data_IF_367906450596
#
_entry.id   IF_367906450596
#
_cell.length_a   1.000
_cell.length_b   1.000
_cell.length_c   1.000
_cell.angle_alpha   90.00
_cell.angle_beta   90.00
_cell.angle_gamma   90.00
#
_symmetry.space_group_name_H-M   'P 1'
#
loop_
_entity.id
_entity.type
_entity.pdbx_description
1 polymer ?
#
# COMPACT_ATOMS: atom_id res chain seq x y z
N UNK A 1 -67.47 29.43 -9.21
CA UNK A 1 -67.00 28.44 -10.04
C UNK A 1 -65.36 28.80 -10.48
N UNK A 2 -64.49 28.77 -9.40
CA UNK A 2 -63.04 29.37 -10.26
C UNK A 2 -62.63 28.12 -10.92
N UNK A 3 -61.63 28.91 -12.11
CA UNK A 3 -61.00 28.26 -12.86
C UNK A 3 -59.55 28.35 -12.67
N UNK A 4 -59.46 27.22 -12.14
CA UNK A 4 -57.84 26.62 -11.65
C UNK A 4 -57.28 26.80 -13.05
N UNK A 5 -56.00 27.41 -12.95
CA UNK A 5 -55.07 28.15 -13.93
C UNK A 5 -53.43 26.50 -13.63
N UNK A 6 -53.84 25.87 -14.81
CA UNK A 6 -52.87 24.80 -15.33
C UNK A 6 -51.31 25.97 -15.15
N UNK A 7 -50.37 25.38 -14.44
CA UNK A 7 -48.93 26.20 -14.67
C UNK A 7 -48.68 25.19 -15.76
N UNK A 8 -47.46 25.70 -16.60
CA UNK A 8 -46.98 24.69 -17.71
C UNK A 8 -45.82 23.57 -16.59
N UNK A 9 -46.15 22.20 -17.20
CA UNK A 9 -44.43 21.83 -17.03
C UNK A 9 -43.22 22.00 -17.39
N UNK A 10 -42.34 22.85 -16.52
CA UNK A 10 -41.23 22.73 -16.74
C UNK A 10 -40.65 22.07 -16.68
N UNK A 11 -39.75 21.58 -17.36
CA UNK A 11 -38.37 20.89 -17.52
C UNK A 11 -37.62 20.64 -16.24
N UNK A 12 -38.23 18.83 -16.50
CA UNK A 12 -37.49 17.65 -15.76
C UNK A 12 -36.42 17.45 -15.72
N UNK A 13 -35.05 19.03 -15.86
CA UNK A 13 -33.96 18.84 -15.21
C UNK A 13 -33.55 18.50 -14.06
N UNK A 14 -32.91 17.12 -13.99
CA UNK A 14 -32.47 16.52 -13.10
C UNK A 14 -31.38 17.52 -12.16
N UNK A 15 -31.69 17.99 -10.89
CA UNK A 15 -31.41 18.78 -10.35
C UNK A 15 -29.44 18.44 -10.21
N UNK A 16 -28.86 19.97 -10.73
CA UNK A 16 -27.62 19.61 -11.23
C UNK A 16 -26.02 19.41 -10.11
N UNK A 17 -27.17 18.95 -8.50
CA UNK A 17 -26.33 19.19 -7.67
C UNK A 17 -26.21 17.71 -6.46
N UNK A 18 -26.53 16.50 -7.58
CA UNK A 18 -26.16 14.90 -7.35
C UNK A 18 -24.86 14.98 -7.63
N UNK A 19 -23.64 15.80 -7.01
CA UNK A 19 -22.46 15.51 -7.09
C UNK A 19 -22.28 14.43 -5.49
N UNK A 20 -22.97 13.21 -5.47
CA UNK A 20 -22.53 12.48 -4.52
C UNK A 20 -20.81 12.54 -4.47
N UNK A 21 -20.39 12.67 -3.33
CA UNK A 21 -18.79 13.24 -3.05
C UNK A 21 -19.06 11.27 -3.03
N UNK A 22 -18.13 10.91 -4.21
CA UNK A 22 -17.22 9.51 -4.34
C UNK A 22 -16.42 9.53 -2.56
N UNK A 23 -16.91 8.74 -2.01
CA UNK A 23 -16.48 8.03 -0.76
C UNK A 23 -14.88 8.33 -0.85
N UNK A 24 -14.21 9.30 -1.16
CA UNK A 24 -13.10 9.49 -1.17
C UNK A 24 -12.22 9.11 0.45
N UNK A 25 -11.90 7.79 -0.09
CA UNK A 25 -10.78 7.00 0.93
C UNK A 25 -9.70 7.65 0.91
N UNK A 26 -9.59 8.92 1.26
CA UNK A 26 -8.55 9.39 1.27
C UNK A 26 -8.09 9.86 -0.05
N UNK A 27 -7.09 10.93 -0.10
CA UNK A 27 -6.15 11.16 -1.75
C UNK A 27 -5.29 10.09 -1.66
N UNK A 28 -5.76 9.25 -2.67
CA UNK A 28 -4.79 7.56 -3.23
C UNK A 28 -3.99 8.96 -4.08
N UNK A 29 -2.34 8.93 -3.25
CA UNK A 29 -1.13 9.73 -4.00
C UNK A 29 -1.39 8.40 -5.36
N UNK A 30 -1.29 8.87 -6.42
CA UNK A 30 -0.71 7.90 -7.65
C UNK A 30 0.59 7.65 -7.10
N UNK A 31 0.76 6.06 -7.50
CA UNK A 31 1.81 5.64 -7.37
C UNK A 31 2.51 5.45 -6.36
N UNK A 32 1.76 5.71 -4.91
CA UNK A 32 2.18 5.74 -3.29
C UNK A 32 1.44 4.20 -2.73
N UNK A 33 2.48 3.75 -2.45
CA UNK A 33 1.85 2.65 -1.38
C UNK A 33 2.07 2.63 -0.36
N UNK A 34 2.57 3.73 0.54
CA UNK A 34 3.27 3.53 2.02
C UNK A 34 2.40 3.27 3.16
N UNK A 35 1.08 3.54 2.41
CA UNK A 35 -0.33 3.01 3.71
C UNK A 35 -0.50 1.82 3.45
N UNK A 36 -0.12 0.82 2.62
CA UNK A 36 -0.33 -0.40 3.34
C UNK A 36 0.94 -1.16 3.62
N UNK A 37 1.89 -0.69 3.38
CA UNK A 37 3.21 -0.67 4.41
C UNK A 37 3.38 -0.64 5.92
N UNK A 38 2.29 0.64 6.27
CA UNK A 38 1.91 0.86 7.41
C UNK A 38 0.64 0.00 7.78
N UNK A 39 0.13 -0.42 7.36
CA UNK A 39 -0.87 -1.69 7.61
C UNK A 39 -0.53 -2.77 7.81
N UNK A 40 0.64 -3.44 7.03
CA UNK A 40 1.07 -4.71 7.08
C UNK A 40 2.45 -4.39 7.97
N UNK A 41 3.11 -3.48 8.12
CA UNK A 41 4.53 -3.60 9.58
C UNK A 41 3.36 -3.33 11.13
N UNK A 42 2.54 -2.82 10.89
CA UNK A 42 1.08 -2.57 12.49
C UNK A 42 0.58 -4.62 12.39
N UNK A 43 0.44 -4.63 11.55
CA UNK A 43 0.22 -6.57 10.89
C UNK A 43 0.99 -7.57 11.87
N UNK A 44 2.35 -7.31 10.84
CA UNK A 44 3.18 -8.07 11.40
C UNK A 44 3.79 -7.49 13.28
N UNK A 45 3.68 -6.70 13.72
CA UNK A 45 4.55 -6.53 15.02
C UNK A 45 3.13 -7.22 15.71
N UNK A 46 2.09 -6.70 15.54
CA UNK A 46 0.50 -7.07 16.18
C UNK A 46 1.05 -9.05 15.93
N UNK A 47 1.02 -9.78 15.20
CA UNK A 47 1.53 -11.07 15.02
C UNK A 47 2.94 -11.44 15.84
N UNK A 48 3.78 -10.68 15.46
CA UNK A 48 5.44 -11.26 16.59
C UNK A 48 4.78 -10.94 17.75
N UNK A 49 4.17 -10.22 18.12
CA UNK A 49 3.41 -10.05 20.36
C UNK A 49 2.14 -11.27 20.30
N UNK A 50 1.57 -11.24 19.35
CA UNK A 50 0.63 -12.34 19.54
C UNK A 50 1.55 -13.63 19.28
N UNK A 51 2.34 -13.79 19.43
CA UNK A 51 3.05 -15.35 19.02
C UNK A 51 4.45 -15.36 19.65
N UNK A 52 4.62 -14.30 20.68
CA UNK A 52 5.89 -13.99 21.39
C UNK A 52 5.76 -15.10 22.46
N UNK A 53 4.50 -15.27 23.60
CA UNK A 53 4.83 -16.15 24.42
C UNK A 53 4.71 -17.56 23.87
N UNK A 54 4.61 -17.74 22.78
CA UNK A 54 4.99 -19.33 22.78
C UNK A 54 6.12 -19.63 22.15
N UNK A 55 7.09 -18.36 21.58
CA UNK A 55 8.37 -18.68 21.19
C UNK A 55 9.06 -18.65 22.60
N UNK A 56 8.60 -18.14 23.99
CA UNK A 56 9.06 -17.99 25.17
C UNK A 56 9.09 -19.71 25.57
N UNK A 57 8.49 -20.34 25.30
CA UNK A 57 9.00 -21.55 25.69
C UNK A 57 10.02 -22.76 25.06
N UNK A 58 9.90 -22.01 23.50
CA UNK A 58 10.89 -22.75 22.63
C UNK A 58 12.44 -22.31 22.61
N UNK A 59 12.32 -20.69 22.10
CA UNK A 59 13.89 -19.67 22.51
C UNK A 59 13.60 -18.96 23.38
N UNK A 60 14.19 -18.96 24.74
CA UNK A 60 13.39 -17.77 25.29
C UNK A 60 14.50 -16.57 25.08
N UNK A 61 15.74 -17.02 24.56
CA UNK A 61 16.73 -16.01 24.47
C UNK A 61 16.54 -15.00 23.03
N UNK A 62 15.57 -15.87 22.41
CA UNK A 62 15.27 -14.82 21.38
C UNK A 62 14.09 -13.59 21.60
N UNK A 63 13.47 -13.46 22.67
CA UNK A 63 12.34 -12.74 22.80
C UNK A 63 12.69 -11.43 23.27
N UNK A 64 13.74 -11.09 23.80
CA UNK A 64 14.05 -9.56 23.88
C UNK A 64 14.08 -9.26 22.33
N UNK A 65 14.49 -9.86 21.26
CA UNK A 65 14.94 -9.17 19.75
C UNK A 65 13.54 -9.28 19.28
N UNK A 66 12.12 -10.31 19.36
CA UNK A 66 11.19 -10.52 18.89
C UNK A 66 10.36 -8.63 19.46
N UNK A 67 10.69 -8.48 20.45
CA UNK A 67 9.53 -7.45 20.89
C UNK A 67 10.45 -6.20 20.57
N UNK A 68 11.99 -5.92 20.52
CA UNK A 68 12.28 -5.08 20.16
C UNK A 68 12.02 -4.74 18.77
N UNK A 69 12.39 -6.40 18.25
CA UNK A 69 11.64 -5.56 16.07
C UNK A 69 10.43 -5.11 16.54
N UNK A 70 9.57 -6.10 16.91
CA UNK A 70 7.93 -5.42 17.01
C UNK A 70 7.87 -3.81 17.49
N UNK A 71 8.50 -3.05 17.70
CA UNK A 71 8.73 -1.82 18.41
C UNK A 71 9.59 -0.84 17.77
N UNK A 72 10.84 -1.78 16.80
CA UNK A 72 11.22 -0.83 15.78
C UNK A 72 10.55 -0.68 14.28
N UNK A 73 9.77 -1.76 14.01
CA UNK A 73 8.75 -2.10 13.00
C UNK A 73 7.14 -0.88 13.47
N UNK A 74 6.97 -1.03 14.14
CA UNK A 74 5.56 0.00 14.72
C UNK A 74 6.29 1.41 14.69
N UNK A 75 7.64 1.56 15.10
CA UNK A 75 8.01 3.02 14.55
C UNK A 75 8.15 3.66 13.36
N UNK A 76 9.09 2.71 12.46
CA UNK A 76 9.03 2.27 11.19
C UNK A 76 7.73 2.96 10.25
N UNK A 77 6.44 2.14 10.66
CA UNK A 77 5.43 2.32 10.17
C UNK A 77 4.66 3.57 10.19
N UNK A 78 4.87 4.16 11.57
CA UNK A 78 4.37 5.57 12.23
C UNK A 78 5.36 6.57 11.44
N UNK A 79 6.77 6.76 10.70
CA UNK A 79 7.05 7.27 10.16
C UNK A 79 7.08 7.64 8.47
N UNK A 80 6.00 6.07 8.01
CA UNK A 80 5.75 6.18 6.88
C UNK A 80 5.05 7.37 5.92
N UNK A 81 5.77 8.29 5.12
CA UNK A 81 5.12 9.61 4.71
C UNK A 81 5.82 9.39 3.41
N UNK A 82 4.64 9.89 2.28
CA UNK A 82 5.33 10.04 0.95
C UNK A 82 6.32 10.89 0.70
N UNK A 83 6.51 11.92 1.42
CA UNK A 83 7.54 13.26 1.38
C UNK A 83 9.08 13.04 1.64
N UNK A 84 9.39 11.37 2.66
CA UNK A 84 10.42 10.89 2.62
C UNK A 84 11.20 9.89 2.45
N UNK A 85 11.60 9.57 0.90
CA UNK A 85 12.64 8.72 0.58
C UNK A 85 13.53 7.84 1.59
N UNK A 86 14.61 8.15 2.42
CA UNK A 86 15.15 7.63 3.41
C UNK A 86 14.29 7.02 3.98
N UNK A 87 12.96 6.85 4.82
CA UNK A 87 11.91 6.72 5.69
C UNK A 87 11.59 5.03 4.94
N UNK A 88 11.37 5.15 3.58
CA UNK A 88 10.67 3.98 2.64
C UNK A 88 11.89 3.26 2.33
N UNK A 89 13.21 3.44 2.05
CA UNK A 89 14.22 2.81 1.84
C UNK A 89 14.40 1.72 3.37
N UNK A 90 14.46 2.99 4.02
CA UNK A 90 14.40 2.18 5.82
C UNK A 90 13.48 1.26 5.97
N UNK A 91 11.84 0.93 5.56
CA UNK A 91 11.22 0.00 5.42
C UNK A 91 11.32 -1.12 4.96
N UNK A 92 11.81 -0.54 3.61
CA UNK A 92 12.62 -1.92 2.58
C UNK A 92 13.52 -2.60 3.14
N UNK A 93 14.46 -1.88 3.84
CA UNK A 93 15.76 -3.02 4.65
C UNK A 93 15.00 -3.60 5.69
N UNK A 94 14.24 -3.15 6.52
CA UNK A 94 13.81 -3.07 7.54
C UNK A 94 12.54 -4.77 7.31
N UNK A 95 12.05 -4.54 6.18
CA UNK A 95 10.91 -5.49 5.63
C UNK A 95 11.67 -7.02 5.55
N UNK A 96 13.51 -6.73 4.55
CA UNK A 96 14.32 -7.53 4.07
C UNK A 96 14.90 -8.29 5.31
N UNK A 97 14.83 -7.45 6.06
CA UNK A 97 15.46 -8.24 7.65
C UNK A 97 14.52 -8.97 7.92
N UNK A 98 13.71 -8.65 7.92
CA UNK A 98 12.12 -8.81 9.17
C UNK A 98 11.26 -10.68 8.13
N UNK A 99 12.17 -10.41 6.87
CA UNK A 99 11.85 -11.61 6.36
C UNK A 99 12.78 -13.10 6.52
N UNK A 100 13.84 -12.60 6.04
CA UNK A 100 15.35 -13.29 6.63
C UNK A 100 14.76 -14.20 8.18
N UNK A 101 14.93 -13.15 9.27
CA UNK A 101 14.85 -13.78 10.57
C UNK A 101 13.95 -14.70 10.68
N UNK A 102 12.74 -14.32 10.26
CA UNK A 102 10.72 -14.65 10.25
C UNK A 102 10.98 -16.31 9.73
N UNK A 103 11.88 -15.96 8.49
CA UNK A 103 12.16 -17.73 8.40
C UNK A 103 13.43 -18.90 8.54
N UNK A 104 14.70 -18.11 8.79
CA UNK A 104 15.01 -18.67 9.56
C UNK A 104 14.83 -19.38 10.97
N UNK A 105 13.81 -18.49 11.59
CA UNK A 105 12.84 -18.84 13.12
C UNK A 105 12.26 -20.30 12.22
N UNK A 106 11.44 -20.21 11.54
CA UNK A 106 10.68 -20.82 11.04
C UNK A 106 11.18 -22.12 10.34
N UNK A 107 12.28 -21.95 9.93
CA UNK A 107 12.85 -23.39 9.28
C UNK A 107 13.40 -24.38 10.72
N UNK A 108 14.05 -23.25 11.61
CA UNK A 108 14.40 -24.40 12.94
C UNK A 108 13.64 -24.81 14.10
N UNK A 109 11.67 -23.69 13.67
CA UNK A 109 10.83 -24.72 14.48
C UNK A 109 10.30 -25.35 13.49
N UNK A 110 10.60 -25.62 12.06
CA UNK A 110 10.07 -26.73 11.52
C UNK A 110 10.99 -27.93 11.96
N UNK A 111 12.47 -28.04 12.14
CA UNK A 111 13.27 -28.97 12.15
C UNK A 111 13.02 -29.97 13.60
N UNK A 112 12.42 -28.62 14.69
CA UNK A 112 12.09 -29.12 16.16
C UNK A 112 10.63 -29.92 16.03
N UNK A 113 9.80 -29.82 15.24
CA UNK A 113 8.42 -30.22 14.73
C UNK A 113 7.50 -29.37 15.60
N UNK A 114 7.92 -27.85 15.75
CA UNK A 114 7.25 -27.20 16.48
C UNK A 114 6.06 -26.01 15.35
N UNK A 115 5.32 -27.08 14.87
CA UNK A 115 4.59 -26.94 13.42
C UNK A 115 3.35 -25.51 14.05
N UNK A 116 3.19 -25.08 14.88
CA UNK A 116 2.53 -24.04 15.19
C UNK A 116 3.04 -22.83 15.59
N UNK A 117 4.15 -22.90 15.40
CA UNK A 117 5.45 -21.94 15.38
C UNK A 117 5.64 -21.35 13.88
N UNK A 118 6.04 -22.76 13.47
CA UNK A 118 6.16 -22.34 11.74
C UNK A 118 4.97 -21.51 11.27
N UNK A 119 4.24 -22.19 11.20
CA UNK A 119 3.17 -21.43 10.48
C UNK A 119 2.98 -19.86 11.10
N UNK A 120 3.33 -19.99 12.20
CA UNK A 120 2.95 -18.16 12.57
C UNK A 120 4.17 -17.67 12.41
N UNK A 121 5.52 -17.99 12.16
CA UNK A 121 6.43 -17.67 11.45
C UNK A 121 5.93 -17.27 10.27
N UNK A 122 5.86 -18.19 9.26
CA UNK A 122 5.97 -18.06 7.90
C UNK A 122 4.32 -16.48 7.55
N UNK A 123 3.51 -16.90 8.48
CA UNK A 123 2.40 -15.81 8.10
C UNK A 123 3.09 -14.45 8.67
N UNK A 124 4.09 -14.27 9.36
CA UNK A 124 4.83 -13.14 9.54
C UNK A 124 5.77 -12.74 8.65
N UNK A 125 5.99 -13.96 8.19
CA UNK A 125 7.17 -13.64 6.55
C UNK A 125 6.67 -12.83 5.50
N UNK A 126 5.16 -13.49 5.68
CA UNK A 126 4.65 -13.38 4.01
C UNK A 126 3.91 -11.52 4.16
N UNK A 127 4.17 -10.98 5.64
CA UNK A 127 3.94 -9.70 5.50
C UNK A 127 5.04 -8.97 5.81
N UNK A 128 5.99 -8.97 5.70
CA UNK A 128 7.64 -8.74 5.60
C UNK A 128 7.59 -9.11 4.33
N UNK A 129 7.41 -9.71 3.64
CA UNK A 129 7.20 -9.99 1.79
C UNK A 129 6.48 -8.89 1.50
N UNK A 130 5.15 -8.96 1.73
CA UNK A 130 4.09 -7.60 1.25
C UNK A 130 4.89 -6.25 1.16
N UNK A 131 5.20 -6.19 2.62
CA UNK A 131 5.59 -4.95 3.01
C UNK A 131 7.30 -4.20 2.33
N UNK A 132 8.02 -5.48 1.98
CA UNK A 132 8.84 -5.45 1.08
C UNK A 132 8.65 -4.79 -0.24
N UNK A 133 7.66 -5.50 -1.28
CA UNK A 133 7.41 -5.21 -2.47
C UNK A 133 6.61 -3.86 -2.28
N UNK A 134 5.80 -3.49 -1.58
CA UNK A 134 5.02 -1.88 -1.52
C UNK A 134 6.04 -1.11 -0.94
N UNK A 135 7.20 -1.32 -0.32
CA UNK A 135 8.08 -0.38 -0.38
C UNK A 135 9.26 -0.04 -1.14
N UNK A 136 9.49 -0.87 -2.03
CA UNK A 136 10.22 -0.93 -3.50
C UNK A 136 9.49 -0.36 -4.29
N UNK A 137 7.97 -1.09 -4.46
CA UNK A 137 7.36 -0.21 -5.28
C UNK A 137 7.30 1.71 -4.98
N UNK A 138 7.05 1.90 -4.26
CA UNK A 138 7.04 3.57 -3.75
C UNK A 138 8.55 3.59 -3.85
N UNK A 139 9.74 3.17 -3.25
CA UNK A 139 10.85 3.77 -3.52
C UNK A 139 10.78 3.73 -5.28
N UNK A 140 10.79 3.13 -5.76
CA UNK A 140 10.55 3.52 -7.74
C UNK A 140 9.97 4.56 -7.79
N UNK A 141 8.70 4.79 -7.81
CA UNK A 141 8.23 5.55 -7.88
C UNK A 141 8.57 7.30 -7.28
N UNK A 142 9.28 7.28 -6.32
CA UNK A 142 9.94 8.52 -5.88
C UNK A 142 11.28 8.27 -6.48
N UNK A 143 12.05 7.53 -7.20
CA UNK A 143 13.52 7.83 -7.66
C UNK A 143 13.05 8.24 -9.15
N UNK A 144 11.68 7.61 -9.94
CA UNK A 144 11.54 8.62 -11.17
C UNK A 144 10.55 9.38 -11.26
N UNK A 145 10.32 10.37 -10.06
CA UNK A 145 9.39 11.48 -9.92
C UNK A 145 7.81 11.58 -9.72
N UNK A 146 7.69 10.02 -9.86
CA UNK A 146 6.00 9.65 -10.52
C UNK A 146 5.09 9.86 -9.74
N UNK A 147 5.69 10.36 -8.38
CA UNK A 147 4.41 10.50 -7.06
C UNK A 147 3.69 11.19 -7.46
N UNK A 148 2.26 11.25 -7.15
CA UNK A 148 1.30 11.88 -7.64
C UNK A 148 0.85 12.63 -9.12
N UNK A 149 1.87 12.20 -10.15
CA UNK A 149 1.40 12.47 -11.20
C UNK A 149 0.45 11.55 -11.70
N UNK A 150 -0.07 11.48 -12.09
CA UNK A 150 -1.41 10.66 -13.15
C UNK A 150 -1.06 10.37 -14.24
N UNK A 151 -0.89 9.80 -15.40
CA UNK A 151 -0.44 9.13 -16.65
C UNK A 151 -1.70 10.22 -17.25
N UNK A 152 -1.62 11.27 -18.50
CA UNK A 152 -2.20 11.91 -18.77
C UNK A 152 -3.01 10.98 -19.49
N UNK A 153 -4.69 11.13 -19.53
CA UNK A 153 -5.49 10.34 -20.45
C UNK A 153 -5.30 10.37 -21.96
N UNK A 154 -4.41 9.44 -22.11
CA UNK A 154 -4.20 9.54 -23.93
C UNK A 154 -2.02 9.08 -24.44
N UNK A 155 -1.53 8.64 -23.36
CA UNK A 155 -0.49 8.52 -23.45
C UNK A 155 -0.05 7.12 -24.29
N UNK A 156 -1.10 6.16 -24.67
CA UNK A 156 -1.56 5.18 -25.13
C UNK A 156 -2.50 5.17 -26.06
N UNK A 157 -3.00 6.60 -26.59
CA UNK A 157 -3.68 6.74 -27.42
C UNK A 157 -2.86 6.79 -29.01
N UNK A 158 -3.53 5.93 -29.88
CA UNK A 158 -2.58 5.81 -31.78
C UNK A 158 -2.94 6.88 -31.85
N UNK A 159 -2.02 7.73 -32.20
CA UNK A 159 -2.45 9.00 -33.11
C UNK A 159 -3.29 8.73 -33.76
N UNK A 160 -4.41 9.17 -34.23
CA UNK A 160 -5.46 9.62 -35.15
C UNK A 160 -4.77 9.66 -36.66
N UNK A 161 -5.45 9.01 -37.83
CA UNK A 161 -4.90 9.38 -39.19
C UNK A 161 -4.70 10.82 -39.59
N UNK A 162 -5.75 11.60 -38.66
CA UNK A 162 -5.78 12.97 -39.00
C UNK A 162 -4.74 13.83 -38.75
N UNK A 163 -3.86 13.13 -37.28
CA UNK A 163 -2.97 13.64 -36.49
C UNK A 163 -1.88 13.61 -37.45
N UNK A 164 -1.78 12.36 -38.13
CA UNK A 164 -0.63 11.72 -38.75
C UNK A 164 -0.48 12.61 -39.72
N UNK A 165 -1.47 13.19 -40.96
CA UNK A 165 -1.59 13.25 -42.09
C UNK A 165 -1.26 15.18 -41.94
N UNK A 166 -1.39 15.77 -40.53
CA UNK A 166 -1.14 17.12 -40.07
C UNK A 166 0.51 16.89 -40.36
N UNK A 167 0.92 15.96 -39.58
CA UNK A 167 2.20 16.19 -39.04
C UNK A 167 3.42 15.84 -40.31
N UNK A 168 2.86 15.12 -41.18
CA UNK A 168 3.52 14.97 -42.64
C UNK A 168 3.50 16.06 -43.34
N UNK A 169 2.59 18.01 -43.07
CA UNK A 169 2.79 18.10 -43.98
C UNK A 169 2.57 19.54 -43.79
N UNK A 170 3.28 19.42 -42.29
CA UNK A 170 3.63 20.94 -41.57
C UNK A 170 5.20 20.94 -41.41
N UNK A 171 6.01 19.98 -42.15
CA UNK A 171 7.34 19.72 -41.93
C UNK A 171 7.98 20.81 -43.38
N UNK A 172 7.39 21.42 -44.63
CA UNK A 172 7.97 22.21 -45.19
C UNK A 172 7.81 23.32 -45.03
#
# INVERSE_FOLDING_TARGET
MTKIKQEPESELEPPANLYFPRLSLGPSLAHYHGDHVRRLFIAAAGAMLVLAPFLSSYMPYTLPFEILGAVVIVVLAALTNPKKEMVMMANAFAAGIGVVANETIALFAYFDGSIFIFFGREVIAFLFIFALYFSLKTVRAMELGQIGKREPPGEFREPTLEEMWEETHHQK
#
